data_IF_134757375544
#
_entry.id   IF_134757375544
#
_cell.length_a   1.000
_cell.length_b   1.000
_cell.length_c   1.000
_cell.angle_alpha   90.00
_cell.angle_beta   90.00
_cell.angle_gamma   90.00
#
_symmetry.space_group_name_H-M   'P 1'
#
loop_
_entity.id
_entity.type
_entity.pdbx_description
1 polymer ?
#
# COMPACT_ATOMS: atom_id res chain seq x y z
N UNK A 1 -18.29 -5.08 1.77
CA UNK A 1 -19.60 -6.20 2.61
C UNK A 1 -21.29 -6.16 2.04
N UNK A 2 -21.76 -5.32 1.90
CA UNK A 2 -22.74 -4.66 2.09
C UNK A 2 -24.22 -5.03 1.10
N UNK A 3 -23.52 -5.72 0.54
CA UNK A 3 -24.21 -6.55 -0.62
C UNK A 3 -24.69 -7.86 -0.62
N UNK A 4 -23.82 -8.65 0.71
CA UNK A 4 -24.00 -9.98 0.83
C UNK A 4 -23.78 -10.22 2.30
N UNK A 5 -23.68 -9.34 3.50
CA UNK A 5 -24.07 -8.98 5.28
C UNK A 5 -22.74 -9.47 5.44
N UNK A 6 -21.76 -9.21 4.92
CA UNK A 6 -20.33 -9.83 5.15
C UNK A 6 -20.08 -11.83 5.34
N UNK A 7 -20.88 -12.18 4.58
CA UNK A 7 -21.06 -13.66 4.56
C UNK A 7 -19.68 -13.98 4.10
N UNK A 8 -18.92 -13.32 2.67
CA UNK A 8 -17.90 -13.78 2.06
C UNK A 8 -16.61 -13.34 3.16
N UNK A 9 -16.86 -12.65 4.35
CA UNK A 9 -15.84 -12.24 5.14
C UNK A 9 -15.49 -13.04 6.50
N UNK A 10 -14.44 -12.97 7.23
CA UNK A 10 -13.86 -14.00 8.40
C UNK A 10 -12.85 -13.13 9.02
N UNK A 11 -12.85 -12.93 10.48
CA UNK A 11 -11.59 -12.86 10.61
C UNK A 11 -10.94 -14.89 11.43
N UNK A 12 -10.16 -15.11 10.77
CA UNK A 12 -8.91 -15.95 10.83
C UNK A 12 -7.71 -16.04 12.15
N UNK A 13 -7.48 -16.76 12.49
CA UNK A 13 -6.21 -17.15 13.27
C UNK A 13 -5.15 -17.68 12.45
N UNK A 14 -4.21 -16.94 12.06
CA UNK A 14 -3.17 -17.22 11.30
C UNK A 14 -2.21 -17.76 11.92
N UNK A 15 -1.59 -18.64 12.69
CA UNK A 15 -0.37 -18.69 13.72
C UNK A 15 -0.34 -17.33 14.35
N UNK A 16 0.75 -17.35 15.29
CA UNK A 16 1.32 -16.40 16.48
C UNK A 16 2.22 -15.52 15.69
N UNK A 17 2.34 -15.77 14.40
CA UNK A 17 2.98 -14.71 13.35
C UNK A 17 2.45 -13.69 13.30
N UNK A 18 1.25 -14.41 12.57
CA UNK A 18 -0.14 -13.24 11.87
C UNK A 18 -0.51 -12.89 12.82
N UNK A 19 -1.26 -13.35 13.53
CA UNK A 19 -2.26 -13.67 14.80
C UNK A 19 -3.85 -13.93 14.05
N UNK A 20 -4.64 -12.34 14.14
CA UNK A 20 -5.87 -12.32 13.53
C UNK A 20 -6.05 -11.62 12.10
N UNK A 21 -6.37 -12.36 11.11
CA UNK A 21 -6.17 -11.93 9.90
C UNK A 21 -7.52 -11.89 8.90
N UNK A 22 -8.03 -10.73 8.17
CA UNK A 22 -9.17 -10.49 7.31
C UNK A 22 -9.09 -12.17 6.42
N UNK A 23 -10.06 -13.21 6.46
CA UNK A 23 -10.08 -13.94 5.18
C UNK A 23 -11.50 -13.32 4.47
N UNK A 24 -11.06 -13.27 3.11
CA UNK A 24 -11.84 -13.23 2.26
C UNK A 24 -12.38 -14.36 1.38
N UNK A 25 -13.71 -14.92 0.95
CA UNK A 25 -14.34 -15.91 0.00
C UNK A 25 -14.56 -15.21 -0.93
N UNK A 26 -13.87 -16.43 -2.15
CA UNK A 26 -14.21 -15.86 -3.67
C UNK A 26 -14.93 -16.98 -3.71
N UNK A 27 -16.64 -17.41 -4.18
CA UNK A 27 -17.12 -18.28 -4.31
C UNK A 27 -17.04 -18.93 -6.14
N UNK A 28 -17.21 -20.35 -5.85
CA UNK A 28 -17.31 -21.26 -6.71
C UNK A 28 -18.29 -20.46 -7.76
N UNK A 29 -18.14 -20.31 -8.98
CA UNK A 29 -18.48 -19.57 -10.11
C UNK A 29 -18.90 -17.87 -9.91
N UNK A 30 -18.54 -17.39 -9.25
CA UNK A 30 -18.60 -16.15 -8.81
C UNK A 30 -17.65 -15.24 -10.00
N UNK A 31 -17.92 -13.85 -10.31
CA UNK A 31 -17.04 -13.36 -11.46
C UNK A 31 -17.56 -11.75 -10.99
N UNK A 32 -16.86 -11.21 -10.56
CA UNK A 32 -17.14 -9.61 -10.89
C UNK A 32 -17.57 -8.68 -9.27
N UNK A 33 -17.42 -7.15 -9.77
CA UNK A 33 -17.91 -7.11 -8.00
C UNK A 33 -19.02 -6.94 -7.92
N UNK A 34 -20.48 -7.36 -8.77
CA UNK A 34 -21.61 -7.73 -8.61
C UNK A 34 -22.53 -6.40 -8.62
N UNK A 35 -23.04 -6.35 -10.03
CA UNK A 35 -23.34 -4.61 -10.14
C UNK A 35 -24.96 -4.82 -9.84
N UNK A 36 -25.84 -6.45 -10.20
CA UNK A 36 -26.93 -6.74 -10.70
C UNK A 36 -27.21 -7.58 -9.36
N UNK A 37 -28.56 -7.37 -8.56
CA UNK A 37 -29.02 -8.13 -7.69
C UNK A 37 -28.27 -9.52 -6.63
N UNK A 38 -27.25 -9.75 -6.99
CA UNK A 38 -26.44 -10.95 -6.81
C UNK A 38 -25.16 -10.47 -5.57
N UNK A 39 -25.41 -11.73 -4.38
CA UNK A 39 -23.97 -10.80 -3.73
C UNK A 39 -22.91 -11.60 -3.86
N UNK A 40 -22.20 -9.80 -3.76
CA UNK A 40 -21.04 -10.10 -3.71
C UNK A 40 -19.75 -11.17 -3.91
N UNK A 41 -19.09 -11.37 -5.35
CA UNK A 41 -18.19 -12.40 -5.03
C UNK A 41 -17.44 -12.54 -4.13
N UNK A 42 -16.69 -10.92 -3.54
CA UNK A 42 -15.70 -11.41 -2.07
C UNK A 42 -16.36 -9.68 -1.83
N UNK A 43 -15.29 -8.80 -1.90
CA UNK A 43 -15.09 -7.37 -1.22
C UNK A 43 -15.20 -6.14 -1.55
N UNK A 44 -15.83 -5.39 -2.00
CA UNK A 44 -15.88 -4.12 -2.64
C UNK A 44 -16.60 -3.03 -1.39
N UNK A 45 -15.32 -2.32 -0.83
CA UNK A 45 -14.75 -0.86 0.00
C UNK A 45 -14.88 0.16 -0.73
N UNK A 46 -15.25 1.40 -0.87
CA UNK A 46 -14.53 2.52 -1.01
C UNK A 46 -14.66 3.48 0.50
N UNK A 47 -13.58 3.05 0.88
CA UNK A 47 -13.10 4.28 1.57
C UNK A 47 -12.97 5.45 0.96
N UNK A 48 -13.32 6.47 1.30
CA UNK A 48 -12.93 8.26 1.68
C UNK A 48 -11.35 8.54 2.64
N UNK A 49 -10.94 8.89 2.27
CA UNK A 49 -9.67 9.18 3.07
C UNK A 49 -9.86 10.46 3.72
N UNK A 50 -9.35 10.46 5.09
CA UNK A 50 -9.35 11.57 6.30
C UNK A 50 -8.30 12.58 5.73
N UNK A 51 -7.32 12.05 5.08
CA UNK A 51 -6.61 13.27 5.05
C UNK A 51 -6.33 12.60 3.16
N UNK A 52 -6.19 13.85 2.35
CA UNK A 52 -5.91 13.80 0.69
C UNK A 52 -4.93 14.30 0.39
N UNK A 53 -3.63 14.13 -0.76
CA UNK A 53 -2.98 14.58 -0.59
C UNK A 53 -1.89 14.00 -1.91
N UNK A 54 -1.28 15.17 -2.82
CA UNK A 54 -0.58 14.44 -4.18
C UNK A 54 -0.19 13.56 -4.25
N UNK A 55 0.73 13.34 -3.19
CA UNK A 55 1.49 11.57 -3.08
C UNK A 55 0.86 11.12 -1.98
N UNK A 56 0.50 9.98 -2.05
CA UNK A 56 -0.12 8.50 -1.12
C UNK A 56 0.42 7.33 -1.07
N UNK A 57 1.00 7.05 -0.05
CA UNK A 57 1.53 5.37 -0.38
C UNK A 57 0.19 4.64 0.55
N UNK A 58 0.13 3.05 0.09
CA UNK A 58 -0.86 2.44 0.41
C UNK A 58 0.02 0.89 0.51
N UNK A 59 -0.19 0.16 1.82
CA UNK A 59 0.76 -1.00 1.74
C UNK A 59 -0.34 -2.21 2.35
N UNK A 60 -0.44 -3.46 2.03
CA UNK A 60 -0.99 -4.49 2.74
C UNK A 60 -0.61 -5.94 2.58
N UNK A 61 -0.58 -6.51 3.33
CA UNK A 61 0.24 -7.93 3.15
C UNK A 61 -1.20 -8.88 2.76
N UNK A 62 -0.14 -10.10 1.86
CA UNK A 62 -1.40 -10.62 1.11
C UNK A 62 -1.06 -12.25 0.76
N UNK A 63 -1.94 -13.49 1.53
CA UNK A 63 -1.94 -14.98 1.10
C UNK A 63 -2.84 -15.09 0.97
N UNK A 64 -2.51 -16.16 -0.63
CA UNK A 64 -3.42 -16.52 -1.68
C UNK A 64 -3.21 -18.42 -1.14
N UNK A 65 -4.62 -18.57 -0.12
CA UNK A 65 -4.23 -19.90 0.45
C UNK A 65 -4.08 -21.05 -0.94
N UNK A 66 -4.14 -22.28 -0.31
CA UNK A 66 -4.13 -23.65 -1.01
C UNK A 66 -5.29 -23.95 -1.69
N UNK A 67 -5.23 -24.50 -2.96
CA UNK A 67 -6.55 -24.90 -4.01
C UNK A 67 -6.41 -23.02 -4.44
N UNK A 68 -6.09 -22.29 -4.15
CA UNK A 68 -6.35 -21.02 -4.88
C UNK A 68 -6.14 -21.05 -6.17
N UNK A 69 -7.25 -20.46 -7.23
CA UNK A 69 -7.38 -20.86 -8.74
C UNK A 69 -7.31 -19.22 -9.25
N UNK A 70 -6.41 -18.66 -9.69
CA UNK A 70 -5.89 -17.63 -10.36
C UNK A 70 -6.95 -17.39 -11.38
N UNK A 71 -7.31 -18.15 -12.58
CA UNK A 71 -7.96 -18.68 -13.62
C UNK A 71 -7.33 -17.46 -14.50
N UNK A 72 -7.96 -16.81 -14.89
CA UNK A 72 -7.74 -15.38 -16.41
C UNK A 72 -7.00 -14.37 -15.21
N UNK A 73 -7.81 -14.24 -13.98
CA UNK A 73 -7.52 -13.21 -13.22
C UNK A 73 -8.44 -12.66 -12.47
N UNK A 74 -7.98 -11.34 -11.50
CA UNK A 74 -9.31 -11.04 -10.44
C UNK A 74 -8.58 -9.38 -10.25
N UNK A 75 -9.55 -9.36 -9.48
CA UNK A 75 -8.85 -7.39 -8.64
C UNK A 75 -8.10 -7.57 -7.59
N UNK A 76 -7.49 -6.63 -7.28
CA UNK A 76 -7.02 -6.44 -5.52
C UNK A 76 -6.96 -5.05 -5.40
N UNK A 77 -6.94 -4.70 -4.00
CA UNK A 77 -7.00 -3.52 -3.45
C UNK A 77 -5.80 -2.47 -4.40
N UNK A 78 -6.47 -0.86 -4.27
CA UNK A 78 -5.47 0.35 -4.36
C UNK A 78 -5.90 1.35 -4.11
N UNK A 79 -5.56 2.15 -4.71
CA UNK A 79 -5.49 4.07 -4.45
C UNK A 79 -6.35 4.50 -5.88
N UNK A 80 -7.43 5.54 -5.43
CA UNK A 80 -7.81 6.58 -6.51
C UNK A 80 -8.24 7.95 -5.92
N UNK A 81 -8.48 8.87 -7.25
CA UNK A 81 -9.14 10.24 -6.72
C UNK A 81 -9.93 10.71 -7.93
N UNK A 82 -10.72 11.37 -7.25
CA UNK A 82 -12.48 11.97 -8.15
C UNK A 82 -13.35 11.18 -8.15
N UNK A 83 -13.75 10.94 -9.17
CA UNK A 83 -14.46 9.64 -9.83
C UNK A 83 -14.18 8.15 -9.61
N UNK A 84 -12.72 7.83 -9.32
CA UNK A 84 -12.57 6.82 -8.93
C UNK A 84 -12.80 5.76 -10.09
N UNK A 85 -12.47 5.62 -11.22
CA UNK A 85 -12.77 5.54 -12.60
C UNK A 85 -12.82 3.78 -12.38
N UNK A 86 -13.89 2.52 -13.05
CA UNK A 86 -13.40 1.41 -12.58
C UNK A 86 -14.99 0.86 -13.97
N UNK A 87 -14.76 -0.33 -14.39
CA UNK A 87 -15.19 -1.10 -15.25
C UNK A 87 -14.92 -0.60 -16.51
N UNK A 88 -16.18 -0.60 -17.24
CA UNK A 88 -16.18 -0.20 -18.42
C UNK A 88 -16.86 1.49 -18.50
N UNK A 89 -15.64 1.85 -18.15
CA UNK A 89 -15.61 3.32 -17.79
C UNK A 89 -13.92 4.24 -18.10
N UNK A 90 -13.84 5.05 -18.88
CA UNK A 90 -12.36 5.46 -19.89
C UNK A 90 -12.95 6.86 -18.87
N UNK A 91 -11.85 7.29 -18.40
CA UNK A 91 -11.55 8.92 -18.28
C UNK A 91 -11.65 9.65 -19.37
N UNK A 92 -12.64 10.38 -19.84
CA UNK A 92 -12.67 11.54 -21.14
C UNK A 92 -11.96 12.76 -20.63
N UNK A 93 -11.93 12.96 -19.07
CA UNK A 93 -11.44 14.20 -18.37
C UNK A 93 -10.71 13.96 -17.32
N UNK A 94 -9.74 14.43 -16.98
CA UNK A 94 -9.10 14.47 -15.65
C UNK A 94 -9.73 14.49 -14.58
N UNK A 95 -10.82 14.32 -14.26
CA UNK A 95 -12.11 14.01 -13.13
C UNK A 95 -12.29 12.93 -12.47
N UNK A 96 -10.94 11.98 -12.56
CA UNK A 96 -10.46 10.77 -11.78
C UNK A 96 -9.69 9.85 -12.47
N UNK A 97 -9.72 9.01 -11.71
CA UNK A 97 -8.21 7.88 -11.84
C UNK A 97 -8.49 6.98 -10.69
N UNK A 98 -8.44 5.56 -11.28
CA UNK A 98 -8.05 4.96 -9.86
C UNK A 98 -6.46 3.69 -10.83
N UNK A 99 -5.84 3.25 -9.59
CA UNK A 99 -4.77 2.44 -9.32
C UNK A 99 -5.19 1.28 -8.83
N UNK A 100 -5.76 0.29 -9.30
CA UNK A 100 -5.92 -0.88 -8.61
C UNK A 100 -4.49 -1.70 -9.06
N UNK A 101 -4.54 -3.43 -8.45
CA UNK A 101 -3.78 -4.45 -8.50
C UNK A 101 -4.76 -5.14 -9.44
N UNK A 102 -4.71 -6.33 -10.51
CA UNK A 102 -4.56 -7.39 -10.69
C UNK A 102 -3.77 -8.28 -10.80
N UNK A 103 -4.18 -9.79 -10.29
CA UNK A 103 -3.61 -11.03 -10.83
C UNK A 103 -4.02 -11.02 -11.32
N UNK A 104 -3.10 -12.16 -12.38
CA UNK A 104 -3.81 -12.39 -13.73
C UNK A 104 -3.06 -14.02 -14.15
N UNK A 105 -3.32 -15.11 -14.55
CA UNK A 105 -2.62 -16.52 -14.97
C UNK A 105 -1.49 -16.45 -14.02
N UNK A 106 -1.51 -18.02 -13.59
CA UNK A 106 -0.05 -17.89 -12.88
C UNK A 106 0.23 -17.07 -11.89
N UNK A 107 -0.39 -16.42 -11.04
CA UNK A 107 -0.10 -15.49 -10.27
C UNK A 107 0.49 -14.58 -10.90
N UNK A 108 0.86 -14.22 -11.85
CA UNK A 108 1.02 -12.53 -12.56
C UNK A 108 0.29 -11.51 -12.26
N UNK A 109 1.42 -10.76 -11.46
CA UNK A 109 0.86 -9.66 -11.48
C UNK A 109 0.79 -8.22 -12.00
N UNK A 110 -0.49 -7.65 -12.04
CA UNK A 110 0.11 -6.67 -12.84
C UNK A 110 -0.84 -4.75 -12.58
N UNK A 111 -0.58 -4.24 -12.51
CA UNK A 111 -0.91 -2.84 -12.13
C UNK A 111 -2.26 -2.26 -13.15
N UNK A 112 -3.70 -2.02 -12.80
CA UNK A 112 -4.64 -1.76 -13.38
C UNK A 112 -4.94 -0.58 -12.90
N UNK A 113 -5.01 0.39 -14.27
CA UNK A 113 -4.72 2.00 -14.07
C UNK A 113 -6.34 2.24 -15.08
N UNK A 114 -7.00 2.99 -14.66
CA UNK A 114 -7.45 3.85 -15.30
C UNK A 114 -7.21 5.25 -15.27
N UNK A 115 -6.69 6.11 -16.36
CA UNK A 115 -6.36 7.37 -16.65
C UNK A 115 -6.48 8.00 -17.77
N UNK A 116 -5.96 9.38 -18.21
CA UNK A 116 -6.57 10.20 -19.15
C UNK A 116 -5.28 9.46 -19.96
N UNK A 117 -5.65 9.16 -21.62
CA UNK A 117 -5.00 8.73 -22.31
C UNK A 117 -5.02 7.12 -22.43
N UNK A 118 -5.38 6.11 -21.56
CA UNK A 118 -5.72 4.71 -21.79
C UNK A 118 -6.15 4.26 -23.39
N UNK A 119 -5.61 2.86 -23.36
CA UNK A 119 -5.73 2.49 -24.88
C UNK A 119 -6.99 2.16 -24.86
N UNK A 120 -7.92 1.14 -23.70
CA UNK A 120 -8.88 0.73 -23.64
C UNK A 120 -10.05 1.07 -22.85
N UNK A 121 -11.34 1.02 -23.04
CA UNK A 121 -12.51 1.36 -22.42
C UNK A 121 -12.12 1.11 -20.91
N UNK A 122 -11.54 -0.20 -20.52
CA UNK A 122 -11.26 -0.91 -19.33
C UNK A 122 -9.62 -0.07 -18.99
N UNK A 123 -9.23 -0.85 -17.76
CA UNK A 123 -8.27 0.21 -17.36
C UNK A 123 -7.13 -0.74 -18.17
N UNK A 124 -5.73 -0.09 -18.11
CA UNK A 124 -4.75 -0.60 -19.02
C UNK A 124 -3.82 -1.39 -17.86
N UNK A 125 -3.60 -2.46 -18.37
CA UNK A 125 -2.31 -3.51 -17.70
C UNK A 125 -1.30 -2.98 -17.87
N UNK A 126 -0.74 -2.88 -16.66
CA UNK A 126 0.54 -2.21 -16.58
C UNK A 126 1.47 -3.82 -15.80
N UNK A 127 2.16 -4.35 -16.67
CA UNK A 127 3.15 -5.75 -16.01
C UNK A 127 4.09 -5.25 -14.72
N UNK A 128 4.16 -5.75 -13.75
CA UNK A 128 5.04 -5.85 -12.66
C UNK A 128 6.09 -6.86 -13.10
N UNK A 129 7.19 -5.80 -14.26
CA UNK A 129 8.27 -6.77 -15.06
C UNK A 129 9.29 -5.81 -14.96
N UNK A 130 9.19 -4.12 -14.40
CA UNK A 130 9.43 -2.58 -14.80
C UNK A 130 10.25 -2.49 -16.31
N UNK A 131 8.32 -2.69 -17.44
CA UNK A 131 8.18 -2.55 -18.59
C UNK A 131 9.43 -3.55 -19.39
N UNK A 132 9.82 -4.93 -19.04
CA UNK A 132 10.21 -6.13 -19.34
C UNK A 132 11.37 -5.92 -18.89
N UNK A 133 12.46 -5.49 -17.92
CA UNK A 133 13.61 -5.38 -17.33
C UNK A 133 13.75 -6.35 -16.65
N UNK A 134 12.48 -7.06 -16.16
CA UNK A 134 12.65 -8.08 -14.83
C UNK A 134 11.67 -9.14 -15.80
N UNK A 135 12.19 -10.00 -14.82
CA UNK A 135 11.04 -11.06 -15.02
C UNK A 135 9.62 -10.73 -14.60
N UNK A 136 8.57 -11.03 -15.01
CA UNK A 136 7.03 -10.79 -14.73
C UNK A 136 7.01 -11.27 -13.27
N UNK A 137 6.95 -10.46 -12.37
CA UNK A 137 6.40 -10.46 -10.81
C UNK A 137 5.42 -11.32 -10.55
N UNK A 138 5.19 -12.19 -9.54
CA UNK A 138 3.91 -12.90 -9.56
C UNK A 138 3.72 -13.43 -8.06
N UNK A 139 2.58 -13.65 -7.68
CA UNK A 139 1.56 -14.29 -6.02
C UNK A 139 2.30 -15.73 -6.06
N UNK A 140 2.36 -16.27 -5.22
CA UNK A 140 3.19 -17.57 -4.94
C UNK A 140 1.90 -18.12 -4.30
N UNK A 141 1.26 -19.18 -4.23
CA UNK A 141 0.00 -19.31 -3.27
C UNK A 141 1.09 -20.28 -2.20
N UNK A 142 0.17 -20.07 -0.61
CA UNK A 142 0.65 -20.64 0.26
C UNK A 142 1.52 -20.06 1.28
N UNK A 143 2.11 -18.17 -0.05
CA UNK A 143 2.80 -17.80 0.51
C UNK A 143 2.29 -15.95 1.05
N UNK A 144 2.32 -15.28 2.49
CA UNK A 144 2.69 -14.35 2.74
C UNK A 144 3.16 -13.47 1.77
N UNK A 145 2.57 -12.11 0.59
CA UNK A 145 3.44 -11.04 0.22
C UNK A 145 3.18 -9.69 0.65
N UNK A 146 4.27 -9.06 0.63
CA UNK A 146 4.15 -7.68 1.25
C UNK A 146 3.96 -7.27 -0.20
N UNK A 147 2.67 -6.54 -0.24
CA UNK A 147 2.33 -5.07 -1.37
C UNK A 147 2.60 -3.89 -1.01
N UNK A 148 3.56 -2.79 -1.70
CA UNK A 148 3.42 -1.27 -1.05
C UNK A 148 3.05 -0.66 -2.47
N UNK A 149 2.75 -0.07 -2.75
CA UNK A 149 2.08 1.24 -3.51
C UNK A 149 2.40 2.30 -3.12
N UNK A 150 2.89 3.26 -4.33
CA UNK A 150 2.79 4.94 -4.26
C UNK A 150 2.28 5.44 -5.70
N UNK A 151 1.21 6.15 -5.19
CA UNK A 151 0.55 7.50 -6.52
C UNK A 151 1.30 9.05 -6.27
N UNK A 152 2.06 9.01 -7.19
CA UNK A 152 1.93 10.76 -7.17
C UNK A 152 1.33 11.35 -8.42
N UNK A 153 0.62 12.44 -7.87
CA UNK A 153 -0.50 13.10 -9.03
C UNK A 153 0.71 13.82 -10.07
N UNK A 154 0.13 14.33 -11.46
CA UNK A 154 0.55 14.46 -12.10
C UNK A 154 0.84 16.24 -11.90
N UNK A 155 1.56 17.08 -12.37
CA UNK A 155 1.04 18.27 -12.31
C UNK A 155 -0.20 19.01 -13.09
N UNK A 156 -0.65 20.41 -12.52
CA UNK A 156 -1.39 21.14 -13.47
C UNK A 156 -1.25 22.22 -13.64
N UNK A 157 -0.59 22.58 -14.98
CA UNK A 157 -0.16 24.83 -14.70
C UNK A 157 -1.30 25.14 -15.13
N UNK A 158 -2.07 24.63 -16.12
CA UNK A 158 -3.62 25.36 -16.69
C UNK A 158 -4.38 24.47 -16.27
N UNK A 159 -6.05 24.74 -15.58
CA UNK A 159 -7.08 24.00 -15.12
C UNK A 159 -7.64 23.41 -16.77
N UNK A 160 -7.95 21.78 -16.69
CA UNK A 160 -8.07 21.69 -17.61
C UNK A 160 -7.17 21.10 -18.15
N UNK A 161 -5.73 20.97 -18.59
CA UNK A 161 -4.95 20.58 -19.05
C UNK A 161 -3.34 19.73 -17.93
N UNK A 162 -4.03 18.79 -17.71
CA UNK A 162 -2.50 17.89 -16.78
C UNK A 162 -1.87 17.53 -17.84
N UNK A 163 -0.51 17.44 -17.06
CA UNK A 163 0.80 17.03 -17.66
C UNK A 163 1.42 16.02 -17.33
N UNK A 164 1.82 15.22 -18.41
CA UNK A 164 1.88 13.79 -18.52
C UNK A 164 3.16 13.02 -17.55
N UNK A 165 2.90 13.43 -16.74
CA UNK A 165 4.62 13.14 -15.21
C UNK A 165 3.83 12.68 -14.00
N UNK A 166 2.39 12.69 -14.06
CA UNK A 166 1.69 11.29 -12.22
C UNK A 166 2.44 9.85 -13.03
N UNK A 167 2.61 9.59 -12.00
CA UNK A 167 3.49 7.89 -11.26
C UNK A 167 2.90 7.16 -10.49
N UNK A 168 3.10 6.22 -10.71
CA UNK A 168 2.76 4.93 -10.00
C UNK A 168 3.93 4.06 -9.92
N UNK A 169 4.14 3.57 -8.62
CA UNK A 169 5.19 3.12 -8.20
C UNK A 169 4.39 1.44 -7.37
N UNK A 170 5.41 0.50 -7.75
CA UNK A 170 4.99 -0.48 -6.54
C UNK A 170 6.33 -1.67 -6.59
N UNK A 171 6.05 -2.22 -5.00
CA UNK A 171 7.07 -3.12 -4.39
C UNK A 171 6.13 -4.18 -3.99
N UNK A 172 6.95 -5.21 -4.01
CA UNK A 172 6.51 -7.27 -3.94
C UNK A 172 7.59 -7.30 -3.20
N UNK A 173 7.17 -7.90 -1.68
CA UNK A 173 8.52 -8.00 -0.95
C UNK A 173 9.60 -7.16 -0.91
N UNK A 174 9.49 -5.93 -0.64
CA UNK A 174 10.52 -5.01 -0.96
C UNK A 174 11.61 -4.31 -2.08
N UNK A 175 11.31 -5.47 -3.28
CA UNK A 175 11.91 -5.42 -4.44
C UNK A 175 10.55 -4.34 -5.67
N UNK A 176 11.05 -3.45 -6.09
CA UNK A 176 10.54 -2.67 -6.65
C UNK A 176 10.12 -3.13 -8.19
N UNK A 177 8.92 -3.23 -8.11
CA UNK A 177 8.24 -4.44 -9.44
C UNK A 177 7.45 -3.86 -10.53
N UNK A 178 7.51 -1.80 -10.04
CA UNK A 178 6.63 -1.62 -11.23
C UNK A 178 6.88 0.07 -11.11
N UNK A 179 7.38 1.04 -12.15
CA UNK A 179 7.46 2.31 -12.33
C UNK A 179 7.09 2.96 -13.43
N UNK A 180 5.98 3.65 -13.01
CA UNK A 180 5.34 3.85 -14.56
C UNK A 180 5.15 5.64 -13.96
N UNK A 181 5.94 6.48 -15.07
CA UNK A 181 6.07 8.15 -14.65
C UNK A 181 5.23 8.93 -15.54
N UNK A 182 4.50 8.04 -16.68
CA UNK A 182 3.92 8.85 -17.87
C UNK A 182 2.45 9.52 -17.99
N UNK A 183 2.01 9.02 -16.77
CA UNK A 183 0.29 9.16 -16.94
C UNK A 183 0.04 10.69 -16.57
N UNK A 184 -1.47 10.99 -16.87
CA UNK A 184 -2.02 11.82 -16.51
C UNK A 184 -3.33 11.27 -15.88
N UNK A 185 -2.85 11.88 -14.65
CA UNK A 185 -4.32 11.14 -13.23
C UNK A 185 -5.33 12.35 -13.27
N UNK A 186 -4.97 13.62 -13.63
CA UNK A 186 -5.85 14.78 -12.99
C UNK A 186 -5.29 15.77 -14.14
N UNK A 187 -6.73 16.93 -14.18
CA UNK A 187 -6.62 18.10 -14.80
C UNK A 187 -6.66 19.10 -14.39
N UNK A 188 -7.17 18.85 -12.95
CA UNK A 188 -7.42 19.80 -11.79
C UNK A 188 -6.67 19.93 -11.02
N UNK A 189 -6.16 20.91 -10.23
CA UNK A 189 -4.87 20.25 -9.09
C UNK A 189 -5.57 20.27 -7.36
N UNK A 190 -7.07 20.38 -7.46
CA UNK A 190 -8.09 20.18 -6.71
C UNK A 190 -8.46 19.07 -6.53
N UNK A 191 -7.83 18.51 -7.16
CA UNK A 191 -8.04 16.41 -7.09
C UNK A 191 -7.02 16.00 -6.72
N UNK A 192 -6.84 15.33 -6.05
CA UNK A 192 -5.85 14.57 -5.04
C UNK A 192 -6.31 12.81 -4.95
N UNK A 193 -5.52 11.84 -4.46
CA UNK A 193 -5.66 10.86 -3.53
C UNK A 193 -6.50 11.02 -2.75
N UNK A 194 -7.38 10.37 -2.67
CA UNK A 194 -8.53 10.80 -2.04
C UNK A 194 -9.51 9.59 -1.25
N UNK A 195 -9.36 8.61 -1.91
CA UNK A 195 -9.91 6.92 -2.01
C UNK A 195 -9.04 5.89 -1.77
N UNK A 196 -9.35 4.94 -0.84
CA UNK A 196 -8.40 3.67 -0.97
C UNK A 196 -9.95 2.61 -1.18
N UNK A 197 -9.36 1.79 -2.03
CA UNK A 197 -10.56 1.00 -3.06
C UNK A 197 -10.24 -0.72 -2.36
N UNK A 198 -10.99 -1.28 -1.52
CA UNK A 198 -10.82 -2.43 -1.31
C UNK A 198 -11.65 -3.49 -2.30
N UNK A 199 -11.18 -3.07 -3.29
CA UNK A 199 -11.82 -3.79 -4.79
C UNK A 199 -11.69 -5.45 -5.55
N UNK A 200 -11.83 -6.13 -4.42
CA UNK A 200 -11.55 -7.79 -4.80
C UNK A 200 -12.45 -9.01 -5.28
N UNK A 201 -12.23 -9.56 -6.30
CA UNK A 201 -13.11 -10.31 -7.04
C UNK A 201 -12.43 -11.27 -8.37
N UNK A 202 -12.52 -12.41 -8.86
CA UNK A 202 -12.21 -12.91 -10.00
C UNK A 202 -12.81 -12.24 -10.58
N UNK A 203 -12.68 -12.00 -12.16
CA UNK A 203 -12.64 -11.26 -13.03
C UNK A 203 -12.16 -10.66 -14.27
N UNK A 204 -13.22 -9.76 -15.16
CA UNK A 204 -13.64 -9.81 -16.18
C UNK A 204 -15.32 -10.37 -16.20
N UNK A 205 -15.62 -10.20 -17.37
CA UNK A 205 -16.90 -10.64 -17.49
C UNK A 205 -17.89 -12.05 -17.82
N UNK A 206 -17.36 -12.89 -18.13
CA UNK A 206 -17.32 -14.53 -18.91
C UNK A 206 -17.21 -14.95 -17.39
N UNK A 207 -17.81 -16.38 -17.94
CA UNK A 207 -17.92 -17.68 -17.12
C UNK A 207 -16.14 -18.38 -16.59
N UNK A 208 -15.39 -18.12 -17.64
CA UNK A 208 -14.05 -18.76 -17.77
C UNK A 208 -12.97 -17.59 -16.41
N UNK A 209 -13.58 -16.66 -16.25
CA UNK A 209 -13.03 -15.83 -15.21
C UNK A 209 -13.03 -16.79 -13.83
N UNK A 210 -14.30 -17.72 -13.43
CA UNK A 210 -14.60 -17.85 -12.27
C UNK A 210 -13.82 -18.83 -11.84
N UNK A 211 -13.82 -19.05 -10.64
CA UNK A 211 -13.00 -20.82 -9.89
C UNK A 211 -13.98 -21.19 -9.55
N UNK A 212 -13.87 -22.82 -9.92
CA UNK A 212 -13.99 -23.48 -10.11
C UNK A 212 -14.92 -24.70 -8.64
N UNK A 213 -14.56 -24.07 -7.54
CA UNK A 213 -14.34 -24.35 -6.59
C UNK A 213 -14.47 -22.89 -5.46
N UNK A 214 -14.80 -23.06 -3.96
CA UNK A 214 -14.47 -21.45 -3.36
C UNK A 214 -13.08 -21.78 -2.55
N UNK A 215 -12.66 -19.93 -3.25
CA UNK A 215 -11.64 -19.81 -2.90
C UNK A 215 -11.32 -18.61 -2.19
N UNK A 216 -9.75 -18.69 -1.49
CA UNK A 216 -10.16 -18.13 -0.27
C UNK A 216 -8.39 -16.79 -0.38
N UNK A 217 -8.83 -15.39 0.30
CA UNK A 217 -7.51 -14.94 0.54
C UNK A 217 -7.75 -13.95 1.31
N UNK A 218 -6.39 -14.17 2.12
CA UNK A 218 -5.96 -13.40 3.74
C UNK A 218 -5.52 -12.28 3.16
N UNK A 219 -5.98 -11.10 4.11
CA UNK A 219 -4.96 -10.17 3.87
C UNK A 219 -4.91 -9.44 5.47
N UNK A 220 -3.83 -8.54 6.11
CA UNK A 220 -3.35 -7.88 7.17
C UNK A 220 -2.07 -6.98 6.54
N UNK A 221 -2.42 -5.90 7.78
CA UNK A 221 -1.43 -4.79 7.49
C UNK A 221 -1.69 -3.95 6.74
N UNK A 222 -2.81 -3.90 6.40
CA UNK A 222 -3.47 -2.11 5.46
C UNK A 222 -2.76 -0.94 6.33
N UNK A 223 -2.64 -0.04 5.78
CA UNK A 223 -2.01 1.30 5.17
C UNK A 223 -1.95 2.08 4.20
N UNK A 224 -2.59 3.48 4.67
CA UNK A 224 -2.69 4.25 4.18
C UNK A 224 -1.98 5.74 4.75
N UNK A 225 -1.14 6.29 4.20
CA UNK A 225 -0.11 7.00 4.63
C UNK A 225 0.35 8.34 3.53
N UNK A 226 0.79 9.35 3.68
CA UNK A 226 1.25 10.44 3.30
C UNK A 226 2.64 10.42 3.36
N UNK A 227 3.07 9.89 4.57
CA UNK A 227 4.76 9.54 4.68
C UNK A 227 4.84 8.16 3.84
N UNK A 228 6.60 7.82 3.83
CA UNK A 228 6.39 6.62 2.74
C UNK A 228 6.59 5.41 4.09
N UNK A 229 5.99 4.50 3.53
CA UNK A 229 6.24 3.11 4.06
C UNK A 229 7.22 2.12 3.79
N UNK A 230 7.40 1.56 4.73
CA UNK A 230 8.80 0.48 4.68
C UNK A 230 8.57 -0.46 3.64
N UNK A 231 9.18 -0.78 2.32
CA UNK A 231 9.00 -1.66 1.71
C UNK A 231 8.87 -3.25 1.46
N UNK A 232 9.76 -3.44 2.73
CA UNK A 232 9.98 -5.27 3.52
C UNK A 232 9.40 -5.04 4.70
N UNK A 233 8.97 -6.08 5.20
CA UNK A 233 8.60 -6.39 6.45
C UNK A 233 9.97 -6.94 7.10
N UNK A 234 10.31 -6.11 8.79
CA UNK A 234 11.21 -7.08 9.37
C UNK A 234 11.30 -8.44 9.70
N UNK A 235 11.75 -9.31 9.67
CA UNK A 235 11.73 -10.90 9.66
C UNK A 235 11.50 -11.00 11.21
N UNK A 236 10.64 -10.19 11.75
CA UNK A 236 9.63 -10.85 13.30
C UNK A 236 8.41 -9.61 13.20
N UNK A 237 7.45 -10.42 11.78
CA UNK A 237 6.55 -10.51 11.51
C UNK A 237 5.63 -9.31 12.18
N UNK A 238 5.96 -8.34 12.83
CA UNK A 238 5.24 -6.66 13.52
C UNK A 238 5.80 -5.59 12.35
N UNK A 239 4.32 -5.35 11.84
CA UNK A 239 3.83 -3.96 11.21
C UNK A 239 4.34 -3.09 12.51
N UNK A 240 5.56 -1.93 12.03
CA UNK A 240 6.09 -1.06 12.69
C UNK A 240 5.42 -0.08 12.81
N UNK A 241 4.52 -0.40 13.73
CA UNK A 241 3.74 0.86 14.69
C UNK A 241 4.09 0.30 16.24
N UNK A 242 4.99 -0.33 16.56
CA UNK A 242 5.38 -0.83 18.07
C UNK A 242 6.61 -1.35 18.16
N UNK A 243 7.65 -0.23 17.57
CA UNK A 243 9.30 -0.14 18.24
C UNK A 243 8.85 0.57 19.30
N UNK A 244 8.42 0.28 20.52
CA UNK A 244 8.43 0.59 21.49
C UNK A 244 10.15 0.86 21.84
N UNK A 245 10.38 2.07 21.79
CA UNK A 245 11.82 3.08 21.97
C UNK A 245 12.75 1.61 23.45
N UNK A 246 13.11 0.55 23.23
CA UNK A 246 13.87 0.38 23.73
C UNK A 246 15.33 0.72 23.41
N UNK A 247 15.47 1.43 24.45
CA UNK A 247 16.87 2.14 24.21
C UNK A 247 17.47 0.87 24.42
N UNK A 248 18.69 0.08 23.64
CA UNK A 248 19.42 -0.56 23.43
C UNK A 248 20.54 0.23 23.84
N UNK A 249 21.02 -0.20 25.33
CA UNK A 249 22.13 0.14 26.01
C UNK A 249 23.26 -0.95 25.60
N UNK A 250 23.60 -0.27 23.85
CA UNK A 250 24.65 -0.42 23.35
C UNK A 250 25.91 0.37 24.62
N UNK A 251 26.75 -0.32 24.85
CA UNK A 251 27.87 -0.03 25.72
C UNK A 251 28.48 0.11 24.77
N UNK A 252 29.07 1.46 24.05
CA UNK A 252 29.44 1.70 22.89
C UNK A 252 30.95 1.26 23.49
N UNK A 253 31.55 0.45 22.70
CA UNK A 253 33.33 0.57 23.04
C UNK A 253 33.99 2.00 22.46
N UNK A 254 34.25 2.43 23.64
CA UNK A 254 34.82 3.83 23.78
C UNK A 254 36.22 4.04 22.82
N UNK A 255 36.22 4.21 21.89
CA UNK A 255 38.34 4.73 21.02
C UNK A 255 38.73 5.49 22.16
N UNK A 256 40.19 5.77 21.96
CA UNK A 256 40.81 6.42 23.33
C UNK A 256 40.62 8.00 22.87
N UNK A 257 40.22 9.23 23.76
CA UNK A 257 40.18 10.07 23.31
C UNK A 257 41.31 10.86 23.51
N UNK A 258 41.92 11.74 22.32
CA UNK A 258 42.92 12.24 22.19
C UNK A 258 43.48 13.69 22.80
N UNK A 259 44.14 13.94 23.67
CA UNK A 259 43.92 15.16 24.67
C UNK A 259 44.92 16.12 24.14
N UNK A 260 44.39 17.03 23.67
CA UNK A 260 45.88 18.17 23.46
C UNK A 260 45.95 19.32 24.42
N UNK A 261 47.08 20.01 23.91
CA UNK A 261 46.95 21.32 25.44
C UNK A 261 47.28 22.52 24.57
N UNK A 262 46.36 23.43 24.46
CA UNK A 262 46.16 25.12 24.49
C UNK A 262 46.54 25.60 25.50
N UNK A 263 47.62 26.81 25.61
CA UNK A 263 47.70 27.64 26.54
C UNK A 263 48.03 27.09 28.07
N UNK A 264 48.27 25.53 27.86
CA UNK A 264 48.14 25.37 29.25
C UNK A 264 47.55 24.59 29.85
N UNK A 265 45.91 24.78 29.52
CA UNK A 265 44.11 24.07 29.46
C UNK A 265 44.38 22.78 28.45
N UNK A 266 43.99 21.49 28.94
CA UNK A 266 43.60 20.17 28.44
C UNK A 266 42.12 20.97 27.69
N UNK A 267 42.04 20.31 26.33
CA UNK A 267 40.71 20.67 26.13
C UNK A 267 40.66 19.13 24.71
N UNK A 268 39.20 18.56 25.11
CA UNK A 268 38.90 17.63 24.44
C UNK A 268 37.17 17.57 23.87
N UNK A 269 36.85 17.37 23.15
CA UNK A 269 35.65 18.38 22.01
C UNK A 269 34.45 16.52 22.12
N UNK A 270 33.80 16.61 23.49
CA UNK A 270 32.52 15.54 23.52
C UNK A 270 31.43 16.27 24.42
N UNK A 271 30.30 16.52 23.71
CA UNK A 271 28.97 16.74 23.85
C UNK A 271 28.26 16.13 25.26
N UNK A 272 28.53 16.97 26.33
CA UNK A 272 27.20 16.26 27.53
C UNK A 272 27.48 18.10 28.17
N UNK A 273 26.08 18.78 28.06
CA UNK A 273 25.75 20.09 28.65
C UNK A 273 25.19 19.03 30.08
N UNK A 274 25.33 19.70 31.45
CA UNK A 274 24.99 19.46 32.41
C UNK A 274 23.27 19.88 32.62
N UNK A 275 22.55 19.12 33.10
CA UNK A 275 21.54 19.48 33.25
C UNK A 275 21.11 19.32 34.93
N UNK A 276 20.47 19.96 36.00
CA UNK A 276 20.38 20.11 37.20
C UNK A 276 18.74 20.08 37.15
N UNK A 277 18.10 19.40 38.40
CA UNK A 277 17.03 19.25 38.52
C UNK A 277 16.56 20.01 39.87
N UNK A 278 15.54 20.55 39.84
CA UNK A 278 15.11 21.31 41.08
C UNK A 278 13.75 21.16 41.48
N UNK A 279 13.63 21.27 42.40
CA UNK A 279 12.17 21.03 43.17
C UNK A 279 11.48 22.56 42.95
N UNK A 280 10.20 22.53 43.04
CA UNK A 280 9.21 23.50 42.62
C UNK A 280 8.19 23.35 43.91
N UNK A 281 7.62 24.41 44.53
CA UNK A 281 6.98 24.42 45.73
C UNK A 281 5.20 23.94 45.63
N UNK A 282 4.96 23.12 44.75
CA UNK A 282 4.07 22.23 44.58
C UNK A 282 4.66 20.53 44.59
N UNK A 283 5.67 20.29 44.42
CA UNK A 283 6.31 19.21 44.63
C UNK A 283 6.32 18.56 42.86
N UNK A 284 6.69 19.33 42.01
CA UNK A 284 7.00 18.70 40.84
C UNK A 284 8.50 19.16 40.59
N UNK A 285 9.37 18.05 39.79
CA UNK A 285 10.43 18.53 39.30
C UNK A 285 10.47 19.47 38.12
N UNK A 286 11.46 20.06 38.27
CA UNK A 286 12.09 20.77 36.33
C UNK A 286 13.01 20.45 36.19
N UNK A 287 13.55 20.44 35.13
CA UNK A 287 14.73 19.89 34.39
C UNK A 287 15.24 21.05 33.72
N UNK A 288 16.34 21.73 34.25
CA UNK A 288 16.39 23.09 33.24
C UNK A 288 17.93 23.00 32.65
N UNK A 289 18.30 23.07 31.32
CA UNK A 289 19.23 22.89 30.80
C UNK A 289 19.90 24.01 30.18
N UNK A 290 21.33 24.23 30.54
CA UNK A 290 22.31 25.76 30.25
C UNK A 290 23.07 25.42 29.23
#
# INVERSE_FOLDING_TARGET
>A
MDKNNGENSKIVYDGVAHGNVLQLKYPKGCVGPNDNDTPACAAQIIQPLVKTADTMWSAYDIFFEDGFEFQLGGKLPGLCGGKCYTGNAMPETGDGWSARIMWRKGGNAVQLIYFMGQKSEYGDDFKWDLGGKNPQAQFTIGKWHRIVNKVSMNTVKTPGAGDKNGRVQAWLDGELVLDVDTLRLRDYDTLHVDKFYLSTFHGGSSAEWAPTHDNFIRFDNFTVSTDSIAVSLDNAGGVGLNKRLWRENRRADSKPVEIYRVNGSRVGRGLHTESKTLPLKNGRLVKVVQ
#
